data_IF_818056103936
#
_entry.id   IF_818056103936
#
_cell.length_a   1.000
_cell.length_b   1.000
_cell.length_c   1.000
_cell.angle_alpha   90.00
_cell.angle_beta   90.00
_cell.angle_gamma   90.00
#
_symmetry.space_group_name_H-M   'P 1'
#
loop_
_entity.id
_entity.type
_entity.pdbx_description
1 polymer ?
#
# COMPACT_ATOMS: atom_id res chain seq x y z
N UNK A 1 80.66 -3.97 -18.65
CA UNK A 1 79.65 -4.79 -18.37
C UNK A 1 79.09 -4.70 -17.34
N UNK A 2 77.65 -3.85 -17.14
CA UNK A 2 76.81 -4.27 -16.11
C UNK A 2 75.22 -3.88 -16.49
N UNK A 3 74.74 -4.67 -16.84
CA UNK A 3 73.28 -3.84 -17.07
C UNK A 3 72.15 -4.15 -16.18
N UNK A 4 71.70 -2.70 -15.57
CA UNK A 4 70.88 -2.76 -14.46
C UNK A 4 69.39 -2.62 -15.30
N UNK A 5 68.88 -3.71 -14.58
CA UNK A 5 67.27 -4.62 -15.11
C UNK A 5 66.14 -3.83 -14.20
N UNK A 6 65.54 -2.57 -14.59
CA UNK A 6 64.81 -2.00 -13.88
C UNK A 6 63.45 -2.80 -14.00
N UNK A 7 63.29 -3.32 -12.67
CA UNK A 7 61.59 -4.20 -12.73
C UNK A 7 60.49 -2.88 -12.12
N UNK A 8 59.45 -2.29 -12.99
CA UNK A 8 58.55 -1.99 -12.77
C UNK A 8 57.65 -2.68 -12.42
N UNK A 9 57.27 -2.69 -10.92
CA UNK A 9 56.08 -3.51 -10.16
C UNK A 9 55.42 -2.28 -10.65
N UNK A 10 54.10 -2.89 -11.36
CA UNK A 10 52.68 -1.97 -11.72
C UNK A 10 52.05 -2.31 -10.48
N UNK A 11 51.48 -1.02 -9.63
CA UNK A 11 50.51 -1.64 -8.47
C UNK A 11 49.23 -1.17 -9.38
N UNK A 12 48.31 -2.31 -9.30
CA UNK A 12 46.75 -2.11 -9.78
C UNK A 12 45.91 -1.27 -8.76
N UNK A 13 45.60 -0.22 -8.71
CA UNK A 13 44.91 0.28 -7.26
C UNK A 13 43.75 -0.15 -7.62
N UNK A 14 42.86 -0.92 -7.08
CA UNK A 14 41.64 -1.02 -7.03
C UNK A 14 40.75 0.02 -6.15
N UNK A 15 40.20 1.23 -6.85
CA UNK A 15 39.47 1.64 -5.94
C UNK A 15 38.06 0.93 -5.58
N UNK A 16 37.59 1.03 -4.37
CA UNK A 16 36.15 0.50 -4.36
C UNK A 16 35.38 1.59 -4.85
N UNK A 17 34.27 0.82 -5.89
CA UNK A 17 33.47 1.83 -6.40
C UNK A 17 32.43 1.61 -5.09
N UNK A 18 32.40 3.20 -4.44
CA UNK A 18 31.51 3.38 -3.38
C UNK A 18 30.19 3.81 -4.14
N UNK A 19 29.18 2.03 -4.25
CA UNK A 19 28.15 2.56 -4.64
C UNK A 19 26.95 3.96 -3.93
N UNK A 20 26.89 4.69 -5.15
CA UNK A 20 26.07 5.83 -4.79
C UNK A 20 24.43 5.68 -4.28
N UNK A 21 24.44 5.75 -2.96
CA UNK A 21 22.72 5.19 -2.34
C UNK A 21 22.01 6.70 -2.60
N UNK A 22 21.31 6.74 -3.50
CA UNK A 22 20.43 7.69 -3.64
C UNK A 22 18.95 7.71 -3.16
N UNK A 23 18.17 8.37 -2.77
CA UNK A 23 17.21 8.37 -1.77
C UNK A 23 15.92 8.33 -3.45
N UNK A 24 14.46 7.45 -2.79
CA UNK A 24 13.53 7.60 -3.97
C UNK A 24 11.77 8.08 -2.83
N UNK A 25 11.32 8.85 -3.32
CA UNK A 25 10.02 9.65 -2.77
C UNK A 25 8.68 8.69 -3.19
N UNK A 26 8.32 8.25 -2.18
CA UNK A 26 7.18 7.08 -2.49
C UNK A 26 5.92 7.53 -1.75
N UNK A 27 4.30 7.96 -2.78
CA UNK A 27 3.73 8.14 -2.69
C UNK A 27 2.93 6.51 -2.17
N UNK A 28 2.59 6.21 -1.06
CA UNK A 28 2.00 5.08 -0.18
C UNK A 28 0.59 5.21 -0.22
N UNK A 29 -0.15 4.16 -0.78
CA UNK A 29 -1.89 4.18 -0.25
C UNK A 29 -1.55 3.36 1.26
N UNK A 30 -2.34 4.22 2.45
CA UNK A 30 -2.16 3.85 3.71
C UNK A 30 -2.60 2.34 4.15
N UNK A 31 -3.33 2.00 3.19
CA UNK A 31 -3.53 0.24 3.28
C UNK A 31 -2.54 -0.30 3.65
N UNK A 32 -1.58 -0.09 2.39
CA UNK A 32 0.00 -1.06 2.15
C UNK A 32 1.07 0.14 3.33
N UNK A 33 1.03 0.46 4.12
CA UNK A 33 1.87 1.09 5.18
C UNK A 33 2.46 0.38 6.01
N UNK A 34 1.92 -0.71 6.44
CA UNK A 34 2.86 -2.27 7.74
C UNK A 34 3.72 -2.69 6.33
N UNK A 35 3.38 -3.22 5.43
CA UNK A 35 3.77 -4.19 4.19
C UNK A 35 5.31 -3.04 3.63
N UNK A 36 4.97 -2.06 3.40
CA UNK A 36 6.29 -1.32 2.98
C UNK A 36 7.02 -0.18 3.66
N UNK A 37 6.63 -0.49 4.94
CA UNK A 37 8.04 -0.46 5.73
C UNK A 37 8.89 -1.06 6.05
N UNK A 38 8.38 -2.43 5.85
CA UNK A 38 9.37 -3.62 6.25
C UNK A 38 10.19 -3.57 4.59
N UNK A 39 9.19 -3.91 3.41
CA UNK A 39 9.61 -3.76 2.55
C UNK A 39 11.00 -2.37 2.28
N UNK A 40 10.86 -1.72 2.47
CA UNK A 40 12.16 -0.01 2.58
C UNK A 40 13.14 -0.64 3.57
N UNK A 41 12.73 -1.67 4.52
CA UNK A 41 13.82 -1.76 5.70
C UNK A 41 14.60 -3.15 4.72
N UNK A 42 13.52 -3.61 3.89
CA UNK A 42 15.07 -4.98 3.46
C UNK A 42 15.46 -3.90 2.13
N UNK A 43 14.47 -3.32 1.15
CA UNK A 43 15.14 -2.65 -0.21
C UNK A 43 16.19 -1.98 0.23
N UNK A 44 16.17 -0.96 1.61
CA UNK A 44 18.12 -0.18 2.00
C UNK A 44 19.12 -1.88 2.29
N UNK A 45 18.73 -2.66 3.05
CA UNK A 45 19.55 -3.29 2.96
C UNK A 45 20.22 -4.60 1.93
N UNK A 46 19.24 -4.75 0.97
CA UNK A 46 20.03 -5.16 0.01
C UNK A 46 19.99 -4.47 -1.03
N UNK A 47 19.96 -3.30 -1.14
CA UNK A 47 20.19 -2.56 -2.27
C UNK A 47 21.37 -1.09 -1.88
N UNK A 48 21.68 -0.64 -0.75
CA UNK A 48 21.69 0.63 0.01
C UNK A 48 21.06 1.89 -0.17
N UNK A 49 19.57 1.90 -1.40
CA UNK A 49 19.04 2.85 -1.60
C UNK A 49 17.91 2.76 -0.15
N UNK A 50 17.61 4.03 -0.41
CA UNK A 50 16.40 4.51 0.94
C UNK A 50 14.78 4.81 0.15
N UNK A 51 14.13 4.28 0.43
CA UNK A 51 12.91 4.90 0.37
C UNK A 51 12.22 5.45 1.12
N UNK A 52 12.20 6.74 1.23
CA UNK A 52 11.45 7.62 2.04
C UNK A 52 9.92 7.87 1.41
N UNK A 53 9.13 7.55 2.59
CA UNK A 53 7.50 7.01 2.46
C UNK A 53 6.73 8.29 2.76
N UNK A 54 5.56 8.53 2.75
CA UNK A 54 4.51 9.38 2.81
C UNK A 54 3.26 8.30 1.92
N UNK A 55 2.70 8.19 3.50
CA UNK A 55 1.17 7.47 3.24
C UNK A 55 0.10 8.44 3.54
N UNK A 56 -0.74 8.17 2.79
CA UNK A 56 -2.16 8.72 2.71
C UNK A 56 -3.63 8.01 1.50
N UNK A 57 -4.52 8.70 1.44
CA UNK A 57 -5.46 8.36 0.41
C UNK A 57 -4.48 8.19 -1.03
N UNK A 58 -5.04 7.18 -1.84
CA UNK A 58 -4.78 7.69 -3.29
C UNK A 58 -5.16 8.60 -4.17
N UNK A 59 -6.58 9.08 -4.01
CA UNK A 59 -6.98 10.33 -4.58
C UNK A 59 -6.90 11.41 -3.81
N UNK A 60 -6.24 11.89 -2.81
CA UNK A 60 -5.15 12.93 -2.35
C UNK A 60 -3.80 13.10 -2.91
N UNK A 61 -3.18 11.58 -3.25
CA UNK A 61 -2.10 11.71 -4.10
C UNK A 61 -2.15 12.04 -5.31
N UNK A 62 -2.79 11.25 -5.83
CA UNK A 62 -3.28 12.19 -7.37
C UNK A 62 -3.53 13.51 -7.31
N UNK A 63 -4.16 14.00 -6.64
CA UNK A 63 -4.24 15.86 -6.69
C UNK A 63 -2.50 16.24 -6.11
N UNK A 64 -2.21 15.53 -5.20
CA UNK A 64 -0.80 16.46 -4.99
C UNK A 64 0.31 16.28 -6.18
N UNK A 65 0.28 15.04 -6.78
CA UNK A 65 1.08 14.60 -8.13
C UNK A 65 1.06 15.50 -9.16
N UNK A 66 -0.43 15.51 -9.02
CA UNK A 66 -0.66 16.74 -10.70
C UNK A 66 -0.62 18.32 -10.18
N UNK A 67 -0.59 18.75 -8.74
CA UNK A 67 0.16 19.96 -7.93
C UNK A 67 1.57 19.91 -7.70
N UNK A 68 2.40 18.97 -8.42
CA UNK A 68 4.11 19.03 -8.71
C UNK A 68 4.17 18.41 -7.41
N UNK A 69 3.72 17.69 -6.82
CA UNK A 69 4.27 17.42 -5.70
C UNK A 69 5.63 16.16 -5.93
N UNK A 70 6.89 15.80 -5.81
CA UNK A 70 8.12 15.40 -5.87
C UNK A 70 8.26 14.23 -5.49
N UNK A 71 7.02 12.71 -5.72
CA UNK A 71 6.86 11.70 -5.93
C UNK A 71 7.72 10.96 -6.61
N UNK A 72 8.59 10.33 -6.71
CA UNK A 72 8.86 9.43 -7.83
C UNK A 72 8.21 8.04 -7.98
N UNK A 73 7.65 7.18 -7.30
CA UNK A 73 6.48 6.44 -7.33
C UNK A 73 5.61 6.83 -6.33
N UNK A 74 4.13 6.26 -6.97
CA UNK A 74 2.74 6.10 -7.15
C UNK A 74 2.69 4.77 -6.59
N UNK A 75 2.52 4.35 -4.78
CA UNK A 75 2.09 3.31 -4.74
C UNK A 75 0.51 3.19 -4.83
N UNK A 76 -0.44 3.09 -5.54
CA UNK A 76 -2.17 3.01 -5.48
C UNK A 76 -2.58 2.22 -5.15
N UNK A 77 -4.27 2.16 -4.27
CA UNK A 77 -5.07 1.40 -4.01
C UNK A 77 -6.17 1.20 -4.59
N UNK A 78 -5.91 1.07 -5.91
CA UNK A 78 -6.78 0.66 -7.54
C UNK A 78 -5.58 0.96 -8.46
N UNK A 79 -6.28 0.46 -9.48
CA UNK A 79 -5.83 0.40 -10.94
C UNK A 79 -5.64 1.47 -11.98
N UNK A 80 -7.09 2.04 -11.94
CA UNK A 80 -7.71 3.38 -12.08
C UNK A 80 -6.57 4.66 -11.96
N UNK A 81 -6.23 5.17 -10.55
CA UNK A 81 -5.37 6.34 -10.92
C UNK A 81 -3.87 6.23 -11.18
N UNK A 82 -3.50 5.30 -11.21
CA UNK A 82 -2.59 4.67 -12.03
C UNK A 82 -2.09 4.74 -13.33
N UNK A 83 -3.26 4.28 -14.17
CA UNK A 83 -3.48 4.63 -15.42
C UNK A 83 -3.99 6.07 -15.52
N UNK A 84 -4.70 6.85 -14.96
CA UNK A 84 -5.17 8.30 -15.51
C UNK A 84 -3.90 9.28 -15.44
N UNK A 85 -3.02 8.79 -14.29
CA UNK A 85 -1.85 9.74 -14.06
C UNK A 85 -0.63 9.48 -15.33
N UNK A 86 -0.89 8.05 -15.76
CA UNK A 86 -0.07 7.81 -16.90
C UNK A 86 -0.74 8.21 -18.14
N UNK A 87 -2.13 8.36 -18.48
CA UNK A 87 -2.82 9.47 -19.68
C UNK A 87 -2.50 10.97 -19.57
N UNK A 88 -2.57 11.16 -18.43
CA UNK A 88 -2.25 12.65 -18.25
C UNK A 88 -1.19 13.10 -18.70
N UNK A 89 0.05 12.05 -18.83
CA UNK A 89 0.98 12.16 -18.70
C UNK A 89 2.25 12.64 -17.52
N UNK A 90 1.53 12.35 -16.59
CA UNK A 90 2.70 12.51 -15.11
C UNK A 90 3.29 10.94 -14.63
N UNK A 91 2.58 10.37 -15.37
CA UNK A 91 3.21 8.87 -15.27
C UNK A 91 4.54 8.25 -16.13
N UNK A 92 5.07 7.71 -16.18
CA UNK A 92 6.24 7.18 -17.23
C UNK A 92 5.28 6.08 -18.08
N UNK A 93 5.26 5.99 -19.48
CA UNK A 93 4.73 5.24 -20.28
C UNK A 93 4.70 3.87 -20.12
N UNK A 94 4.38 3.14 -19.33
CA UNK A 94 4.71 1.00 -19.60
C UNK A 94 5.38 0.63 -18.05
N UNK A 95 5.08 1.80 -17.36
CA UNK A 95 5.97 1.92 -15.84
C UNK A 95 4.87 1.07 -15.05
N UNK A 96 3.78 0.69 -15.14
CA UNK A 96 2.51 0.52 -14.73
C UNK A 96 2.16 -0.70 -14.00
N UNK A 97 2.48 -1.47 -13.06
CA UNK A 97 1.75 -2.88 -12.64
C UNK A 97 1.38 -2.68 -11.86
N UNK A 98 0.84 -3.75 -11.22
CA UNK A 98 -0.30 -4.79 -10.47
C UNK A 98 0.84 -5.48 -9.60
N UNK A 99 1.02 -4.24 -8.21
CA UNK A 99 1.96 -5.16 -6.95
C UNK A 99 1.12 -5.94 -6.20
N UNK A 100 -0.30 -5.78 -6.05
CA UNK A 100 -1.23 -6.37 -5.07
C UNK A 100 -2.40 -6.32 -5.26
N UNK A 101 -3.23 -7.40 -4.87
CA UNK A 101 -4.84 -7.22 -4.46
C UNK A 101 -5.42 -7.30 -3.13
N UNK A 102 -5.79 -6.11 -3.23
CA UNK A 102 -6.38 -6.08 -1.50
C UNK A 102 -7.65 -7.00 -1.03
N UNK A 103 -7.66 -7.25 0.49
CA UNK A 103 -9.14 -7.90 0.61
C UNK A 103 -9.70 -6.89 1.82
N UNK A 104 -10.82 -6.75 1.38
CA UNK A 104 -11.26 -6.17 2.22
C UNK A 104 -12.36 -6.79 3.73
N UNK A 105 -12.30 -6.46 5.14
CA UNK A 105 -12.22 -6.84 6.21
C UNK A 105 -13.95 -5.92 7.07
N UNK A 106 -14.52 -6.35 7.73
CA UNK A 106 -14.88 -6.01 8.45
C UNK A 106 -14.84 -6.29 9.68
N UNK A 107 -14.23 -5.30 10.82
CA UNK A 107 -13.39 -5.25 12.02
C UNK A 107 -13.66 -4.77 13.07
N UNK A 108 -13.71 -5.47 14.15
CA UNK A 108 -13.90 -5.02 15.63
C UNK A 108 -12.70 -5.02 16.57
N UNK A 109 -12.04 -4.19 17.28
CA UNK A 109 -11.05 -4.56 18.18
C UNK A 109 -11.61 -5.62 19.36
N UNK A 110 -12.80 -6.09 19.28
CA UNK A 110 -13.32 -6.80 20.53
C UNK A 110 -13.79 -7.88 20.02
N UNK A 111 -12.94 -8.94 20.99
CA UNK A 111 -13.55 -10.15 20.59
C UNK A 111 -14.40 -10.49 20.65
N UNK A 112 -15.06 -11.58 19.13
CA UNK A 112 -16.42 -12.08 19.16
C UNK A 112 -17.40 -11.23 18.96
N UNK A 113 -17.29 -10.09 18.39
CA UNK A 113 -18.26 -8.54 18.12
C UNK A 113 -18.58 -9.15 16.70
N UNK A 114 -17.59 -9.04 15.86
CA UNK A 114 -17.97 -9.30 14.05
C UNK A 114 -17.98 -11.04 14.09
N UNK A 115 -19.05 -11.48 14.01
CA UNK A 115 -19.17 -12.76 13.53
C UNK A 115 -18.47 -13.07 11.75
N UNK A 116 -17.90 -14.19 11.44
CA UNK A 116 -17.53 -14.65 10.27
C UNK A 116 -18.15 -14.68 8.90
N UNK A 117 -19.42 -14.38 9.51
CA UNK A 117 -20.63 -14.18 7.99
C UNK A 117 -20.74 -12.36 8.12
N UNK A 118 -20.43 -11.82 9.00
CA UNK A 118 -20.76 -10.17 8.99
C UNK A 118 -22.04 -9.70 9.28
N UNK A 119 -23.07 -10.39 9.98
CA UNK A 119 -24.69 -10.75 9.99
C UNK A 119 -24.88 -9.72 11.36
N UNK A 120 -23.62 -8.82 12.28
CA UNK A 120 -23.52 -7.48 12.72
C UNK A 120 -24.41 -6.43 12.54
N UNK A 121 -23.79 -6.45 10.65
CA UNK A 121 -24.35 -5.46 10.32
C UNK A 121 -25.90 -5.33 9.85
N UNK A 122 -26.38 -6.96 10.17
CA UNK A 122 -28.04 -6.92 9.42
C UNK A 122 -28.76 -6.71 10.94
N UNK A 123 -28.09 -7.41 12.11
CA UNK A 123 -28.97 -7.82 13.38
C UNK A 123 -28.12 -7.17 14.49
N UNK A 124 -26.35 -6.98 14.67
CA UNK A 124 -25.92 -5.94 15.47
C UNK A 124 -26.83 -5.18 15.96
N UNK A 125 -26.58 -4.77 17.22
CA UNK A 125 -26.43 -3.32 18.03
C UNK A 125 -25.34 -2.81 17.80
N UNK A 126 -25.12 -1.83 17.16
CA UNK A 126 -23.56 -0.72 17.25
C UNK A 126 -24.60 0.44 16.83
N UNK A 127 -23.66 1.24 17.15
CA UNK A 127 -24.23 3.27 16.70
C UNK A 127 -23.07 3.57 15.85
N UNK A 128 -21.75 2.96 15.57
CA UNK A 128 -21.08 3.64 14.52
C UNK A 128 -19.61 2.31 13.80
N UNK A 129 -20.47 2.57 12.48
CA UNK A 129 -19.80 1.86 11.23
C UNK A 129 -18.64 3.10 10.87
N UNK A 130 -17.40 2.99 10.90
CA UNK A 130 -16.26 2.76 10.48
C UNK A 130 -16.16 2.91 8.67
N UNK A 131 -15.97 3.46 8.25
CA UNK A 131 -15.16 3.17 6.68
C UNK A 131 -14.31 4.63 6.17
N UNK A 132 -13.44 4.43 5.16
CA UNK A 132 -12.82 5.38 4.46
C UNK A 132 -13.56 6.08 3.83
N UNK A 133 -13.39 7.26 3.33
CA UNK A 133 -14.18 8.19 2.35
C UNK A 133 -13.86 7.46 1.13
N UNK A 134 -15.12 7.41 0.37
CA UNK A 134 -15.29 6.46 -0.71
C UNK A 134 -14.64 7.09 -1.92
N UNK A 135 -15.08 8.21 -1.68
CA UNK A 135 -14.25 9.91 -3.42
C UNK A 135 -12.87 9.32 -3.28
N UNK A 136 -12.35 9.17 -2.30
CA UNK A 136 -10.51 9.60 -2.69
C UNK A 136 -9.76 7.98 -2.23
N UNK A 137 -10.47 6.94 -1.56
CA UNK A 137 -10.28 6.00 -0.99
C UNK A 137 -10.92 4.30 -1.68
N UNK A 138 -10.33 3.60 -2.24
CA UNK A 138 -10.64 2.71 -3.33
C UNK A 138 -11.45 1.52 -1.70
N UNK A 139 -10.69 1.62 -0.60
CA UNK A 139 -11.08 0.60 0.52
C UNK A 139 -12.82 1.01 1.11
N UNK A 140 -12.83 2.40 0.91
CA UNK A 140 -14.43 2.90 1.47
C UNK A 140 -15.59 2.65 0.40
N UNK A 141 -14.44 2.55 -1.11
CA UNK A 141 -15.88 2.34 -2.60
C UNK A 141 -16.47 0.69 -1.96
N UNK A 142 -15.30 0.34 -1.91
CA UNK A 142 -15.47 -1.29 -1.61
C UNK A 142 -16.41 -1.80 -0.92
N UNK A 143 -16.42 -0.82 0.18
CA UNK A 143 -16.99 -1.32 1.24
C UNK A 143 -18.74 -0.40 1.13
N UNK A 144 -18.78 0.28 0.63
CA UNK A 144 -19.69 0.69 0.40
C UNK A 144 -20.48 -0.25 -0.82
N UNK A 145 -20.03 -0.48 -1.79
CA UNK A 145 -20.63 -1.77 -3.00
C UNK A 145 -20.50 -2.86 -2.23
N UNK A 146 -19.95 -3.38 -1.00
CA UNK A 146 -20.49 -4.70 -0.08
C UNK A 146 -22.12 -3.93 0.69
N UNK A 147 -21.85 -3.15 0.94
CA UNK A 147 -23.03 -2.45 1.76
C UNK A 147 -24.22 -2.88 1.49
N UNK A 148 -24.24 -2.12 -0.44
CA UNK A 148 -24.92 -2.08 -1.41
C UNK A 148 -25.87 -3.98 -1.82
N UNK A 149 -25.05 -4.54 -1.93
CA UNK A 149 -25.31 -5.55 -2.38
C UNK A 149 -25.92 -6.70 -1.21
N UNK A 150 -25.49 -6.55 0.33
CA UNK A 150 -26.13 -6.65 0.97
C UNK A 150 -27.51 -5.87 1.28
N UNK A 151 -28.08 -4.84 0.88
CA UNK A 151 -29.18 -4.21 0.80
C UNK A 151 -29.04 -3.30 2.13
N UNK A 152 -28.19 -2.68 2.94
CA UNK A 152 -27.86 -2.50 3.89
C UNK A 152 -27.55 -1.07 3.97
N UNK A 153 -26.96 -0.34 2.91
CA UNK A 153 -26.44 1.23 3.22
C UNK A 153 -27.51 1.86 3.27
N UNK A 154 -28.57 2.07 2.82
CA UNK A 154 -29.46 3.32 3.41
C UNK A 154 -29.81 2.79 4.42
N UNK A 155 -30.16 2.31 5.40
CA UNK A 155 -30.06 1.82 6.89
C UNK A 155 -29.05 2.26 7.78
N UNK A 156 -27.91 1.68 7.33
CA UNK A 156 -26.66 1.86 7.97
C UNK A 156 -26.19 3.26 7.83
N UNK A 157 -26.57 3.90 6.84
CA UNK A 157 -25.52 5.12 6.33
C UNK A 157 -25.64 6.46 7.83
N UNK A 158 -26.58 6.38 8.37
CA UNK A 158 -26.80 7.49 9.36
C UNK A 158 -25.36 7.17 10.51
N UNK A 159 -24.86 5.68 10.61
CA UNK A 159 -24.37 5.21 11.55
C UNK A 159 -22.83 5.44 10.83
N UNK A 160 -22.78 5.79 9.77
CA UNK A 160 -21.13 6.56 9.29
C UNK A 160 -20.36 6.94 9.82
N UNK A 161 -18.91 6.58 10.38
CA UNK A 161 -18.02 7.62 10.77
C UNK A 161 -17.18 7.18 9.70
N UNK A 162 -16.68 8.03 8.76
CA UNK A 162 -15.98 8.60 7.30
C UNK A 162 -14.92 8.64 8.13
N UNK A 163 -13.85 8.04 7.90
CA UNK A 163 -12.36 8.44 7.52
C UNK A 163 -11.78 9.11 6.33
N UNK A 164 -10.91 10.00 6.44
CA UNK A 164 -10.12 10.50 5.23
C UNK A 164 -9.64 9.38 4.47
N UNK A 165 -9.26 8.35 4.67
CA UNK A 165 -8.21 7.38 4.23
C UNK A 165 -8.70 5.75 5.09
N UNK A 166 -8.47 4.85 4.91
CA UNK A 166 -8.33 3.57 5.59
C UNK A 166 -7.74 3.38 7.03
N UNK A 167 -6.17 4.20 7.07
CA UNK A 167 -5.60 3.94 8.11
C UNK A 167 -6.52 4.89 9.34
N UNK A 168 -6.92 6.25 9.21
CA UNK A 168 -8.10 7.08 9.94
C UNK A 168 -9.20 6.18 10.26
N UNK A 169 -10.06 5.36 9.22
CA UNK A 169 -11.25 4.59 9.21
C UNK A 169 -10.75 3.02 10.44
N UNK A 170 -9.53 2.62 10.20
CA UNK A 170 -8.76 1.70 11.16
C UNK A 170 -8.57 2.45 12.45
N UNK A 171 -8.07 3.14 12.66
CA UNK A 171 -7.99 4.08 13.88
C UNK A 171 -9.15 4.43 14.54
N UNK A 172 -9.89 4.84 13.97
CA UNK A 172 -11.67 4.73 14.71
C UNK A 172 -11.85 3.54 15.34
N UNK A 173 -12.04 2.74 14.86
CA UNK A 173 -12.02 1.02 15.45
C UNK A 173 -10.88 0.80 16.62
N UNK A 174 -10.10 0.59 16.25
CA UNK A 174 -8.75 0.03 17.28
C UNK A 174 -9.12 1.37 18.85
N UNK A 175 -9.49 2.50 18.55
CA UNK A 175 -9.36 3.42 19.54
C UNK A 175 -10.89 3.54 20.39
N UNK A 176 -11.87 2.38 19.66
CA UNK A 176 -13.52 2.05 20.03
C UNK A 176 -13.89 3.50 20.11
N UNK A 177 -13.90 4.38 19.03
CA UNK A 177 -14.44 5.66 18.67
C UNK A 177 -15.38 5.31 17.61
N UNK A 178 -15.22 3.97 16.79
CA UNK A 178 -16.39 2.96 16.47
C UNK A 178 -16.49 1.61 17.05
N UNK A 179 -17.69 1.34 16.85
CA UNK A 179 -17.00 -0.26 17.54
C UNK A 179 -17.05 -1.47 16.71
N UNK A 180 -16.74 -1.00 15.21
CA UNK A 180 -16.48 -2.16 14.28
C UNK A 180 -16.42 -0.94 12.60
N UNK A 181 -15.55 -1.31 11.66
CA UNK A 181 -15.60 -0.72 10.61
C UNK A 181 -15.06 -1.40 9.59
N UNK A 182 -14.81 -1.24 8.27
CA UNK A 182 -14.25 -1.65 7.05
C UNK A 182 -13.04 -1.58 6.98
N UNK A 183 -11.87 -2.04 6.85
CA UNK A 183 -10.17 -1.83 6.75
C UNK A 183 -9.85 -2.70 5.77
N UNK A 184 -8.82 -2.37 5.90
CA UNK A 184 -7.95 -3.63 4.73
C UNK A 184 -7.28 -4.76 5.85
N UNK A 185 -7.40 -5.85 4.96
CA UNK A 185 -6.83 -7.33 5.94
C UNK A 185 -5.19 -7.17 6.56
N UNK A 186 -4.66 -6.21 5.61
CA UNK A 186 -3.03 -5.87 6.08
C UNK A 186 -2.96 -4.79 6.79
N UNK A 187 -3.76 -4.49 8.13
CA UNK A 187 -3.93 -3.54 8.84
C UNK A 187 -4.20 -4.23 10.18
N UNK A 188 -5.08 -5.43 10.00
CA UNK A 188 -5.28 -6.07 11.10
C UNK A 188 -4.71 -8.04 11.19
N UNK A 189 -3.57 -7.94 9.98
CA UNK A 189 -2.71 -8.78 9.86
C UNK A 189 -1.48 -8.98 10.59
N UNK A 190 -1.55 -9.94 11.27
CA UNK A 190 0.45 -9.87 11.59
C UNK A 190 0.73 -11.55 11.90
N UNK A 191 1.59 -12.02 11.03
CA UNK A 191 2.29 -13.26 10.73
C UNK A 191 1.16 -14.15 10.06
N UNK A 192 0.52 -13.46 8.80
CA UNK A 192 -0.81 -14.43 8.12
C UNK A 192 -1.81 -14.84 8.94
N UNK A 193 -2.03 -13.50 9.92
CA UNK A 193 -3.56 -14.33 11.45
C UNK A 193 -4.05 -12.68 11.58
N UNK A 194 -4.87 -12.24 11.69
CA UNK A 194 -5.98 -11.51 12.63
C UNK A 194 -5.31 -11.41 13.87
N UNK A 195 -4.21 -10.22 14.23
CA UNK A 195 -4.03 -10.46 15.57
C UNK A 195 -4.28 -9.92 16.13
N UNK A 196 -5.63 -9.70 16.61
CA UNK A 196 -6.71 -9.03 17.53
C UNK A 196 -8.12 -8.59 17.64
N UNK A 197 -8.94 -9.34 18.11
CA UNK A 197 -10.53 -9.19 17.72
C UNK A 197 -11.22 -9.35 16.88
N UNK A 198 -12.00 -9.26 16.29
CA UNK A 198 -12.77 -10.34 15.74
C UNK A 198 -13.30 -10.03 14.04
N UNK A 199 -13.22 -10.47 13.34
CA UNK A 199 -13.57 -9.52 11.65
C UNK A 199 -14.44 -10.70 10.88
N UNK A 200 -14.84 -10.14 9.97
CA UNK A 200 -15.12 -10.67 8.80
C UNK A 200 -14.61 -10.08 7.43
N UNK A 201 -13.79 -11.49 6.50
CA UNK A 201 -13.50 -10.67 5.56
C UNK A 201 -13.93 -11.16 4.49
N UNK A 202 -14.54 -9.96 3.77
CA UNK A 202 -15.70 -9.74 3.06
C UNK A 202 -15.15 -10.78 1.76
N UNK A 203 -16.31 -11.23 1.18
CA UNK A 203 -16.30 -12.27 0.17
C UNK A 203 -15.84 -11.17 -1.06
N UNK A 204 -15.27 -11.99 -2.33
CA UNK A 204 -14.77 -11.23 -3.13
C UNK A 204 -15.90 -10.62 -4.07
N UNK A 205 -16.90 -11.54 -3.84
CA UNK A 205 -18.32 -11.07 -4.99
C UNK A 205 -18.93 -10.15 -4.65
N UNK A 206 -18.84 -9.25 -3.29
CA UNK A 206 -19.22 -8.31 -2.69
C UNK A 206 -19.02 -7.04 -3.24
N UNK A 207 -18.03 -6.91 -3.81
CA UNK A 207 -17.15 -5.70 -4.31
C UNK A 207 -16.87 -5.84 -5.79
N UNK A 208 -16.38 -4.71 -6.17
CA UNK A 208 -14.75 -4.79 -7.44
C UNK A 208 -13.36 -5.19 -6.65
N UNK A 209 -12.67 -6.26 -7.01
CA UNK A 209 -11.03 -6.24 -7.28
C UNK A 209 -10.50 -5.06 -6.92
N UNK A 210 -9.87 -5.35 -5.54
CA UNK A 210 -8.80 -3.75 -5.23
C UNK A 210 -8.17 -4.51 -5.62
N UNK A 211 -7.68 -4.06 -7.14
CA UNK A 211 -6.18 -4.37 -7.48
C UNK A 211 -5.45 -3.08 -6.87
N UNK A 212 -4.02 -3.11 -6.76
CA UNK A 212 -3.37 -1.84 -6.37
C UNK A 212 -2.14 -1.82 -7.32
N UNK A 213 -2.02 -1.11 -8.36
CA UNK A 213 -1.06 -0.26 -9.20
C UNK A 213 0.27 0.24 -8.78
N UNK A 214 1.68 0.05 -9.23
CA UNK A 214 2.34 1.55 -8.68
C UNK A 214 3.36 1.76 -10.09
N UNK A 215 3.59 2.69 -10.17
CA UNK A 215 3.17 4.00 -11.34
C UNK A 215 4.99 4.76 -10.63
N UNK A 216 5.68 4.67 -11.91
CA UNK A 216 6.88 5.58 -11.97
C UNK A 216 6.72 7.29 -12.59
N UNK A 217 6.86 7.70 -11.73
CA UNK A 217 6.39 9.15 -12.14
C UNK A 217 7.35 10.16 -12.67
N UNK A 218 6.90 10.99 -13.55
CA UNK A 218 7.94 11.83 -14.26
C UNK A 218 9.18 12.42 -13.28
N UNK A 219 8.90 13.01 -12.48
CA UNK A 219 9.94 13.73 -11.41
C UNK A 219 11.10 12.03 -11.33
N UNK A 220 10.59 10.89 -11.06
CA UNK A 220 11.60 9.85 -10.46
C UNK A 220 12.43 9.50 -11.75
N UNK A 221 11.65 9.72 -13.01
CA UNK A 221 11.95 8.91 -14.27
C UNK A 221 13.79 8.83 -14.82
N UNK A 222 14.68 9.67 -14.23
CA UNK A 222 16.08 9.76 -14.08
C UNK A 222 16.95 9.42 -12.30
N UNK A 223 15.91 8.58 -11.89
CA UNK A 223 16.35 8.48 -10.38
C UNK A 223 16.15 6.76 -10.31
N UNK A 224 17.95 6.24 -10.22
CA UNK A 224 17.88 4.95 -10.15
C UNK A 224 17.70 4.28 -8.90
N UNK A 225 17.48 4.60 -7.94
CA UNK A 225 16.52 4.21 -6.86
C UNK A 225 15.33 3.81 -6.38
N UNK A 226 14.65 4.69 -7.92
CA UNK A 226 13.21 4.80 -8.31
C UNK A 226 13.13 3.56 -9.16
N UNK A 227 14.00 3.22 -10.07
CA UNK A 227 13.98 1.57 -10.78
C UNK A 227 14.07 0.63 -9.88
N UNK A 228 15.07 0.93 -9.56
CA UNK A 228 15.75 -0.48 -8.12
C UNK A 228 14.26 -0.98 -7.18
N UNK A 229 13.41 0.14 -6.68
CA UNK A 229 12.89 0.04 -6.09
C UNK A 229 11.28 -0.68 -6.40
N UNK A 230 10.90 -0.42 -8.20
CA UNK A 230 9.94 -1.22 -9.19
C UNK A 230 10.82 -2.42 -8.75
N UNK A 231 11.83 -2.91 -9.51
CA UNK A 231 12.01 -4.04 -9.67
C UNK A 231 12.09 -4.77 -8.46
N UNK A 232 12.27 -4.72 -6.88
CA UNK A 232 12.60 -4.92 -5.57
C UNK A 232 10.97 -5.39 -5.48
N UNK A 233 9.98 -4.38 -5.78
CA UNK A 233 8.42 -4.84 -5.74
C UNK A 233 7.71 -6.38 -6.57
N UNK A 234 8.61 -6.60 -7.66
CA UNK A 234 8.61 -7.57 -7.99
C UNK A 234 9.25 -8.82 -7.76
N UNK A 235 10.12 -8.73 -6.95
CA UNK A 235 10.97 -9.67 -6.36
C UNK A 235 10.20 -10.28 -5.30
N UNK A 236 11.00 -11.34 -5.28
CA UNK A 236 10.45 -12.59 -4.30
C UNK A 236 10.09 -12.31 -2.85
N UNK A 237 11.33 -11.26 -2.61
CA UNK A 237 11.16 -10.58 -0.76
C UNK A 237 10.02 -9.87 -0.85
N UNK A 238 9.62 -9.00 -1.76
CA UNK A 238 8.22 -7.85 -1.68
C UNK A 238 7.68 -9.30 -1.97
N UNK A 239 7.27 -9.98 -2.38
CA UNK A 239 5.89 -11.14 -2.76
C UNK A 239 5.75 -11.67 -1.59
N UNK A 240 7.10 -12.03 -0.86
CA UNK A 240 6.80 -12.44 0.28
C UNK A 240 5.96 -11.99 1.66
N UNK A 241 6.59 -10.73 1.64
CA UNK A 241 5.75 -9.80 3.05
C UNK A 241 4.67 -9.40 2.33
N UNK A 242 4.38 -9.07 0.77
CA UNK A 242 3.08 -8.76 0.48
C UNK A 242 1.85 -9.76 1.32
N UNK A 243 2.42 -11.03 0.75
CA UNK A 243 1.68 -12.59 1.25
C UNK A 243 1.57 -12.11 3.05
N UNK A 244 2.87 -12.03 3.06
CA UNK A 244 2.09 -12.14 4.69
C UNK A 244 1.60 -11.36 5.94
N UNK A 245 1.00 -10.22 4.90
CA UNK A 245 0.10 -8.96 5.22
C UNK A 245 -1.39 -9.43 4.49
N UNK A 246 -1.44 -10.73 4.21
CA UNK A 246 -2.88 -10.88 3.47
C UNK A 246 -3.49 -10.16 2.11
N UNK A 247 -2.19 -10.06 1.62
CA UNK A 247 -2.62 -9.32 0.05
C UNK A 247 -2.12 -10.65 -1.14
N UNK A 248 -3.22 -11.01 -1.98
CA UNK A 248 -3.16 -11.34 -3.45
C UNK A 248 -2.05 -10.72 -4.09
N UNK A 249 -1.53 -11.98 -4.62
CA UNK A 249 -0.90 -11.27 -6.04
C UNK A 249 -0.98 -11.97 -7.21
N UNK A 250 -1.33 -10.71 -8.34
CA UNK A 250 -1.33 -11.42 -9.76
C UNK A 250 -0.49 -11.84 -10.22
#
# INVERSE_FOLDING_TARGET
MHSVRRFCAALLLCLPLTAIADDVQVAVAANFTAPMQKIAAAFARDTGHRAVLAFGATGKFYAQINNGAPFDILLAADDSTPARLEDEGSGVSGSRFTYAIGSLVLWSAREGYVDPQGRILADGDFRHLALANPKTAPYGAAALETLDRLGLRERLQPRFVQGENIAQAHQFVASGNAELGFVALSQVTEDGRIARGSAWVVPADQHAAIRQDALLLRHGEGNPAAQALLDYLRGDTAAALIRAYGYELD
#
